data_IF_222785413322
#
_entry.id   IF_222785413322
#
_cell.length_a   1.000
_cell.length_b   1.000
_cell.length_c   1.000
_cell.angle_alpha   90.00
_cell.angle_beta   90.00
_cell.angle_gamma   90.00
#
_symmetry.space_group_name_H-M   'P 1'
#
loop_
_entity.id
_entity.type
_entity.pdbx_description
1 polymer ?
#
# COMPACT_ATOMS: atom_id res chain seq x y z
N UNK A 1 11.00 -19.06 -11.17
CA UNK A 1 10.36 -17.83 -11.44
C UNK A 1 10.98 -16.83 -10.50
N UNK A 2 10.52 -15.75 -10.36
CA UNK A 2 11.03 -14.50 -9.83
C UNK A 2 9.82 -14.43 -8.86
N UNK A 3 10.17 -13.83 -7.73
CA UNK A 3 9.53 -13.17 -6.50
C UNK A 3 9.22 -12.09 -6.37
N UNK A 4 7.88 -10.99 -6.38
CA UNK A 4 7.67 -9.97 -6.12
C UNK A 4 7.02 -9.80 -4.78
N UNK A 5 7.20 -8.80 -3.83
CA UNK A 5 6.70 -8.68 -2.71
C UNK A 5 5.91 -7.22 -2.99
N UNK A 6 4.69 -7.39 -2.73
CA UNK A 6 3.63 -6.98 -2.71
C UNK A 6 3.35 -6.01 -0.99
N UNK A 7 3.24 -5.25 -0.81
CA UNK A 7 2.92 -4.37 0.44
C UNK A 7 1.64 -3.82 0.81
N UNK A 8 0.34 -4.05 0.86
CA UNK A 8 -1.06 -3.76 1.71
C UNK A 8 -0.65 -2.43 1.49
N UNK A 9 -2.17 -1.51 1.38
CA UNK A 9 -2.56 -0.52 2.32
C UNK A 9 -3.14 -0.80 3.28
N UNK A 10 -4.03 0.62 3.67
CA UNK A 10 -5.42 0.63 4.39
C UNK A 10 -6.58 -0.20 4.43
N UNK A 11 -7.19 -0.90 5.39
CA UNK A 11 -8.60 -0.84 5.33
C UNK A 11 -8.64 -2.51 5.23
N UNK A 12 -7.88 -3.16 5.47
CA UNK A 12 -7.85 -4.88 6.15
C UNK A 12 -7.23 -5.16 7.39
N UNK A 13 -6.77 -3.88 8.42
CA UNK A 13 -6.65 -4.39 9.31
C UNK A 13 -6.95 -5.33 10.55
N UNK A 14 -6.91 -6.17 11.12
CA UNK A 14 -7.17 -6.85 11.89
C UNK A 14 -6.70 -7.42 13.29
N UNK A 15 -6.67 -7.26 14.27
CA UNK A 15 -6.21 -7.64 15.64
C UNK A 15 -5.10 -8.72 15.79
N UNK A 16 -5.17 -9.84 15.18
CA UNK A 16 -4.08 -10.15 14.75
C UNK A 16 -3.30 -10.43 13.42
N UNK A 17 -2.61 -9.22 13.62
CA UNK A 17 -2.21 -8.72 12.04
C UNK A 17 -0.55 -9.25 12.66
N UNK A 18 0.21 -9.06 13.61
CA UNK A 18 0.92 -9.09 14.24
C UNK A 18 1.16 -11.07 14.68
N UNK A 19 0.56 -11.65 15.16
CA UNK A 19 0.69 -12.69 15.55
C UNK A 19 1.58 -13.80 15.07
N UNK A 20 1.41 -13.92 13.70
CA UNK A 20 2.32 -14.53 12.89
C UNK A 20 3.92 -14.42 13.31
N UNK A 21 4.35 -13.10 13.40
CA UNK A 21 5.57 -12.89 14.08
C UNK A 21 5.86 -12.19 15.28
N UNK A 22 4.65 -12.93 16.83
CA UNK A 22 4.90 -12.43 17.96
C UNK A 22 6.33 -12.87 18.50
N UNK A 23 6.84 -14.20 18.35
CA UNK A 23 7.41 -15.06 18.48
C UNK A 23 8.96 -14.66 17.70
N UNK A 24 9.10 -14.43 16.88
CA UNK A 24 10.01 -14.26 15.84
C UNK A 24 11.19 -13.17 16.47
N UNK A 25 12.10 -13.38 16.93
CA UNK A 25 13.18 -12.31 17.78
C UNK A 25 13.50 -11.28 16.95
N UNK A 26 14.19 -11.51 15.47
CA UNK A 26 14.35 -10.08 15.07
C UNK A 26 12.72 -9.16 14.05
N UNK A 27 11.61 -10.22 14.26
CA UNK A 27 10.10 -9.15 13.86
C UNK A 27 10.17 -8.69 15.16
N UNK A 28 10.14 -8.86 16.40
CA UNK A 28 9.89 -7.95 17.64
C UNK A 28 10.45 -6.96 17.87
N UNK A 29 12.34 -6.82 17.26
CA UNK A 29 12.83 -5.75 17.42
C UNK A 29 12.62 -4.96 16.28
N UNK A 30 11.97 -5.19 15.49
CA UNK A 30 11.17 -4.34 14.51
C UNK A 30 9.96 -3.38 15.33
N UNK A 31 9.03 -4.14 15.83
CA UNK A 31 8.56 -3.77 16.49
C UNK A 31 8.99 -3.05 17.58
N UNK A 32 9.40 -3.51 18.50
CA UNK A 32 9.74 -2.43 19.65
C UNK A 32 10.51 -1.34 19.32
N UNK A 33 11.43 -1.43 18.20
CA UNK A 33 11.66 0.21 17.63
C UNK A 33 11.23 0.95 16.98
N UNK A 34 9.89 0.50 16.11
CA UNK A 34 8.79 0.98 15.85
C UNK A 34 8.01 1.91 17.30
N UNK A 35 7.41 1.00 18.07
CA UNK A 35 6.94 1.50 19.15
C UNK A 35 8.10 3.06 19.91
N UNK A 36 8.90 2.69 19.96
CA UNK A 36 9.84 3.53 20.81
C UNK A 36 10.21 4.85 20.05
N UNK A 37 10.16 4.74 18.71
CA UNK A 37 10.23 5.53 17.82
C UNK A 37 8.63 6.58 17.79
N UNK A 38 7.53 5.87 18.23
CA UNK A 38 6.13 6.65 18.09
C UNK A 38 5.85 6.97 19.41
N UNK A 39 6.82 6.51 20.70
CA UNK A 39 5.88 6.42 21.82
C UNK A 39 4.42 5.77 21.78
N UNK A 40 4.10 4.72 21.19
CA UNK A 40 2.65 4.47 21.49
C UNK A 40 3.30 2.56 21.74
N UNK A 41 2.26 1.71 22.04
CA UNK A 41 2.27 -0.05 22.33
C UNK A 41 1.51 -0.34 20.80
N UNK A 42 2.42 -0.69 19.69
CA UNK A 42 1.15 -1.48 18.69
C UNK A 42 -0.02 -2.53 19.31
N UNK A 43 0.23 -3.26 20.20
CA UNK A 43 -1.12 -3.90 20.91
C UNK A 43 -1.93 -3.16 21.59
N UNK A 44 -1.82 -2.51 22.08
CA UNK A 44 -2.74 -1.48 22.73
C UNK A 44 -3.65 -0.93 21.27
N UNK A 45 -2.97 -0.65 20.21
CA UNK A 45 -3.81 0.11 19.00
C UNK A 45 -4.48 -0.81 18.12
N UNK A 46 -4.09 -2.21 18.37
CA UNK A 46 -4.80 -3.34 17.92
C UNK A 46 -6.03 -3.84 18.80
N UNK A 47 -5.63 -3.74 19.52
CA UNK A 47 -6.72 -4.08 20.95
C UNK A 47 -8.18 -3.10 21.04
N UNK A 48 -7.88 -2.12 20.37
CA UNK A 48 -8.83 -0.80 20.44
C UNK A 48 -9.73 -0.89 18.50
N UNK A 49 -10.70 -1.61 18.24
CA UNK A 49 -10.84 -1.94 17.09
C UNK A 49 -10.94 -0.52 16.00
N UNK A 50 -11.77 0.31 16.78
CA UNK A 50 -11.70 1.89 16.07
C UNK A 50 -10.47 2.43 15.38
N UNK A 51 -9.56 2.48 16.49
CA UNK A 51 -8.22 3.23 16.56
C UNK A 51 -7.32 2.66 15.66
N UNK A 52 -7.25 1.10 15.30
CA UNK A 52 -6.22 0.32 14.44
C UNK A 52 -6.62 1.30 12.76
N UNK A 53 -7.96 1.92 12.09
CA UNK A 53 -8.42 2.49 10.91
C UNK A 53 -8.22 3.77 11.39
N UNK A 54 -8.15 4.65 12.26
CA UNK A 54 -7.46 5.90 12.41
C UNK A 54 -6.31 6.41 11.49
N UNK A 55 -5.99 6.96 10.76
CA UNK A 55 -5.05 7.30 9.51
C UNK A 55 -3.65 7.60 10.56
N UNK A 56 -3.40 8.44 11.28
CA UNK A 56 -2.49 8.39 12.13
C UNK A 56 -1.87 7.61 12.51
N UNK A 57 -2.55 6.46 13.01
CA UNK A 57 -2.31 4.62 13.73
C UNK A 57 -2.31 3.86 12.40
N UNK A 58 -3.02 3.68 11.88
CA UNK A 58 -3.30 2.76 10.88
C UNK A 58 -1.94 2.59 9.95
N UNK A 59 -1.32 3.81 8.98
CA UNK A 59 -0.03 4.14 8.46
C UNK A 59 1.60 3.28 8.78
N UNK A 60 1.66 3.93 10.19
CA UNK A 60 3.15 3.13 10.93
C UNK A 60 2.93 2.14 10.84
N UNK A 61 1.37 1.54 11.62
CA UNK A 61 1.12 -0.18 12.50
C UNK A 61 1.11 -0.93 10.76
N UNK A 62 0.74 -0.34 9.66
CA UNK A 62 0.97 -1.14 8.44
C UNK A 62 2.32 -1.77 7.96
N UNK A 63 3.17 -0.40 7.78
CA UNK A 63 4.38 -0.24 7.35
C UNK A 63 5.24 -1.05 8.27
N UNK A 64 5.15 -1.11 9.85
CA UNK A 64 5.80 -1.97 10.58
C UNK A 64 5.46 -3.03 10.71
N UNK A 65 4.52 -3.15 10.84
CA UNK A 65 3.78 -5.21 10.22
C UNK A 65 4.38 -5.49 8.89
N UNK A 66 4.70 -4.73 8.00
CA UNK A 66 5.10 -5.52 6.70
C UNK A 66 7.04 -5.70 7.10
N UNK A 67 7.65 -4.45 7.24
CA UNK A 67 8.66 -4.82 7.54
C UNK A 67 9.22 -5.69 8.46
N UNK A 68 8.40 -6.24 9.81
CA UNK A 68 8.20 -7.54 10.72
C UNK A 68 8.08 -8.29 10.04
N UNK A 69 7.16 -8.69 9.12
CA UNK A 69 6.93 -10.14 8.78
C UNK A 69 7.95 -10.37 7.37
N UNK A 70 8.18 -9.34 6.81
CA UNK A 70 9.66 -9.09 5.74
C UNK A 70 10.98 -9.86 6.10
N UNK A 71 11.57 -8.82 7.51
CA UNK A 71 12.45 -8.89 8.49
C UNK A 71 12.84 -10.82 8.83
N UNK A 72 11.13 -11.14 9.45
CA UNK A 72 11.25 -12.54 9.80
C UNK A 72 11.53 -13.69 8.61
N UNK A 73 10.57 -13.09 7.45
CA UNK A 73 10.30 -14.14 6.30
C UNK A 73 12.54 -13.95 5.32
N UNK A 74 13.14 -12.90 4.92
CA UNK A 74 14.12 -12.89 4.28
C UNK A 74 14.60 -13.58 4.03
N UNK A 75 15.39 -14.55 5.16
CA UNK A 75 16.62 -15.03 5.45
C UNK A 75 15.93 -16.36 5.11
N UNK A 76 15.10 -17.05 4.82
CA UNK A 76 14.11 -18.28 4.73
C UNK A 76 13.74 -17.98 2.88
N UNK A 77 13.90 -16.77 2.54
CA UNK A 77 12.60 -16.71 1.22
C UNK A 77 13.76 -16.60 -0.37
N UNK A 78 13.69 -16.67 -1.14
CA UNK A 78 14.19 -16.40 -2.45
C UNK A 78 14.36 -14.76 -2.80
N UNK A 79 15.46 -14.47 -3.39
CA UNK A 79 15.86 -13.10 -3.49
C UNK A 79 14.77 -12.74 -3.79
N UNK A 80 14.04 -11.14 -3.93
CA UNK A 80 12.78 -10.66 -4.80
C UNK A 80 13.31 -10.06 -5.69
N UNK A 81 13.30 -10.00 -6.92
CA UNK A 81 13.54 -9.42 -7.70
C UNK A 81 12.64 -7.67 -8.05
N UNK A 82 11.61 -7.75 -7.58
CA UNK A 82 11.15 -6.05 -6.84
C UNK A 82 10.31 -6.10 -5.47
N UNK A 83 9.81 -4.67 -5.29
CA UNK A 83 9.06 -4.76 -4.54
C UNK A 83 7.65 -3.46 -5.00
N UNK A 84 6.75 -3.73 -4.13
CA UNK A 84 5.78 -2.49 -4.95
C UNK A 84 4.70 -2.35 -3.42
N UNK A 85 4.51 -1.40 -3.84
CA UNK A 85 3.18 -1.13 -2.58
C UNK A 85 1.85 -0.08 -2.53
N UNK A 86 0.76 -0.65 -2.21
CA UNK A 86 -0.40 -0.14 -2.54
C UNK A 86 -0.67 0.99 -1.62
N UNK A 87 -0.71 2.36 -1.95
CA UNK A 87 -0.69 3.20 -1.11
C UNK A 87 0.50 3.77 -0.26
N UNK A 88 0.06 3.46 1.13
CA UNK A 88 1.00 3.92 2.30
C UNK A 88 1.84 2.67 2.68
N UNK A 89 1.25 0.96 1.58
CA UNK A 89 1.95 -0.15 1.74
C UNK A 89 3.67 0.12 0.61
N UNK A 90 3.58 1.66 -0.48
CA UNK A 90 4.94 2.26 -0.84
C UNK A 90 6.04 2.14 0.39
N UNK A 91 5.44 3.07 1.30
CA UNK A 91 6.75 2.79 2.47
C UNK A 91 7.49 2.39 2.83
N UNK A 92 6.18 0.54 2.80
CA UNK A 92 6.34 -0.55 3.39
C UNK A 92 7.62 -1.02 2.49
N UNK A 93 7.17 -0.56 1.55
CA UNK A 93 7.81 -1.56 0.09
C UNK A 93 9.28 -1.02 0.06
N UNK A 94 9.67 0.16 0.41
CA UNK A 94 10.75 0.93 0.26
C UNK A 94 12.04 0.46 2.10
N UNK A 95 10.92 0.50 3.20
CA UNK A 95 11.70 -0.21 3.72
C UNK A 95 12.06 -1.54 4.07
N UNK A 96 11.11 -2.58 3.28
CA UNK A 96 11.33 -4.10 2.84
C UNK A 96 12.40 -3.92 1.84
N UNK A 97 12.58 -3.29 0.70
CA UNK A 97 14.00 -3.06 -0.20
C UNK A 97 15.01 -2.40 0.57
N UNK A 98 14.91 -2.27 1.93
CA UNK A 98 16.41 -1.63 2.34
C UNK A 98 16.56 -0.22 2.15
N UNK A 99 15.59 0.37 1.84
CA UNK A 99 15.78 2.04 2.08
C UNK A 99 15.57 2.84 3.08
N UNK A 100 15.24 2.22 4.12
CA UNK A 100 14.36 3.23 5.43
C UNK A 100 14.69 2.12 6.57
N UNK A 101 15.76 2.43 7.93
CA UNK A 101 15.79 1.98 9.14
C UNK A 101 13.91 2.03 9.73
N UNK A 102 13.69 1.04 10.76
CA UNK A 102 12.72 0.61 11.23
C UNK A 102 12.27 2.85 11.53
N UNK A 103 13.46 3.02 12.66
CA UNK A 103 12.93 3.93 13.54
C UNK A 103 12.13 5.54 12.27
N UNK A 104 12.97 5.65 11.45
CA UNK A 104 12.64 6.30 9.90
C UNK A 104 11.24 5.78 9.40
N UNK A 105 11.54 4.78 9.07
CA UNK A 105 9.64 4.37 8.53
C UNK A 105 8.84 5.03 9.54
N UNK A 106 8.85 4.44 10.71
CA UNK A 106 7.95 4.66 11.52
C UNK A 106 7.50 6.30 11.84
N UNK A 107 8.73 7.08 11.82
CA UNK A 107 8.25 8.64 11.74
C UNK A 107 7.99 9.22 10.45
N UNK A 108 8.53 8.56 9.57
CA UNK A 108 7.73 8.92 8.11
C UNK A 108 6.28 8.68 8.03
N UNK A 109 5.74 7.18 8.08
CA UNK A 109 4.43 6.76 8.30
C UNK A 109 3.61 7.53 9.09
N UNK A 110 3.70 8.22 10.21
CA UNK A 110 3.26 9.08 10.68
C UNK A 110 3.38 10.47 10.82
N UNK A 111 4.08 10.78 10.00
CA UNK A 111 4.38 12.26 9.50
C UNK A 111 3.36 12.33 8.47
N UNK A 112 3.24 11.23 7.05
CA UNK A 112 2.51 11.35 6.47
C UNK A 112 1.13 11.34 6.68
N UNK A 113 0.74 10.57 7.50
CA UNK A 113 -0.80 10.66 8.13
C UNK A 113 -0.95 12.06 8.26
N UNK A 114 -0.24 12.63 9.36
CA UNK A 114 -0.66 13.91 9.74
C UNK A 114 -1.11 14.92 8.58
N UNK A 115 -0.17 15.14 7.98
CA UNK A 115 0.11 15.70 6.82
C UNK A 115 -1.07 15.04 5.90
N UNK A 116 -1.34 14.42 5.40
CA UNK A 116 -2.83 13.75 5.08
C UNK A 116 -4.05 14.45 5.76
N UNK A 117 -4.03 14.65 6.90
CA UNK A 117 -5.05 14.85 7.76
C UNK A 117 -5.08 15.83 8.03
N UNK A 118 -4.07 16.80 7.91
CA UNK A 118 -4.16 18.01 7.82
C UNK A 118 -4.68 18.71 6.45
N UNK A 119 -4.27 18.31 5.43
CA UNK A 119 -5.33 18.77 4.15
C UNK A 119 -6.33 18.53 4.10
N UNK A 120 -6.67 17.63 4.36
CA UNK A 120 -7.94 16.90 4.60
C UNK A 120 -9.29 17.76 5.44
N UNK A 121 -8.49 18.50 6.22
CA UNK A 121 -9.25 19.16 7.54
C UNK A 121 -10.54 20.18 6.74
N UNK A 122 -9.64 20.99 6.10
CA UNK A 122 -11.01 21.66 5.48
C UNK A 122 -11.95 21.16 4.40
N UNK A 123 -12.19 19.82 4.03
CA UNK A 123 -12.80 19.22 3.33
C UNK A 123 -12.94 17.86 3.30
N UNK A 124 -14.54 17.63 4.07
CA UNK A 124 -14.83 16.36 4.20
C UNK A 124 -14.47 15.50 2.92
N UNK A 125 -13.56 14.23 2.95
CA UNK A 125 -14.04 13.63 1.57
C UNK A 125 -13.71 12.34 2.13
N UNK A 126 -13.65 11.16 0.96
CA UNK A 126 -13.38 10.16 1.06
C UNK A 126 -13.41 8.63 -0.32
N UNK A 127 -12.98 7.96 -0.05
CA UNK A 127 -13.18 6.86 -1.46
C UNK A 127 -14.20 6.13 -1.79
N UNK A 128 -14.57 6.12 -3.17
CA UNK A 128 -15.72 5.14 -3.50
C UNK A 128 -14.93 3.91 -4.35
N UNK A 129 -15.17 2.56 -4.02
CA UNK A 129 -14.40 1.62 -4.89
C UNK A 129 -15.68 1.63 -6.21
N UNK A 130 -15.26 1.59 -7.49
CA UNK A 130 -16.51 1.29 -8.67
C UNK A 130 -15.79 0.17 -9.83
N UNK A 131 -17.16 -1.16 -10.00
CA UNK A 131 -16.36 -1.67 -11.07
C UNK A 131 -17.60 -1.60 -11.96
N UNK A 132 -17.06 -2.47 -13.28
CA UNK A 132 -18.38 -2.35 -14.41
C UNK A 132 -18.44 -1.63 -15.23
N UNK A 133 -17.15 -0.16 -15.16
CA UNK A 133 -17.28 0.87 -16.04
C UNK A 133 -15.76 0.89 -16.72
N UNK A 134 -15.44 1.38 -17.91
CA UNK A 134 -14.27 1.93 -18.40
C UNK A 134 -13.83 3.47 -18.26
N UNK A 135 -12.34 2.85 -18.25
CA UNK A 135 -11.74 4.36 -17.95
C UNK A 135 -12.23 5.74 -18.46
N UNK A 136 -12.21 5.67 -19.68
CA UNK A 136 -12.70 6.88 -19.83
C UNK A 136 -14.37 7.34 -19.78
N UNK A 137 -15.42 6.53 -19.19
CA UNK A 137 -16.68 6.37 -18.78
C UNK A 137 -16.00 7.04 -17.55
N UNK A 138 -15.61 6.76 -16.69
CA UNK A 138 -15.34 6.73 -15.19
C UNK A 138 -14.46 8.53 -15.43
N UNK A 139 -13.34 9.06 -15.73
CA UNK A 139 -12.87 10.54 -16.31
C UNK A 139 -14.07 11.30 -16.52
N UNK A 140 -14.52 10.93 -17.61
CA UNK A 140 -15.96 11.65 -17.78
C UNK A 140 -16.83 12.00 -16.88
N UNK A 141 -17.35 11.12 -16.04
CA UNK A 141 -18.10 11.48 -14.84
C UNK A 141 -17.38 11.86 -13.70
N UNK A 142 -15.83 11.75 -13.41
CA UNK A 142 -15.95 12.77 -12.09
C UNK A 142 -15.72 13.91 -12.62
N UNK A 143 -14.91 14.19 -13.58
CA UNK A 143 -14.96 15.97 -14.40
C UNK A 143 -15.99 16.48 -14.10
N UNK A 144 -16.94 16.26 -14.52
CA UNK A 144 -18.37 16.52 -14.69
C UNK A 144 -18.84 16.64 -12.64
N UNK A 145 -18.18 16.50 -11.93
CA UNK A 145 -18.89 16.25 -10.03
C UNK A 145 -17.10 16.67 -9.17
N UNK A 146 -16.50 16.64 -10.01
CA UNK A 146 -15.32 17.68 -9.27
C UNK A 146 -14.80 16.41 -8.12
N UNK A 147 -14.33 15.06 -8.65
CA UNK A 147 -14.04 13.84 -8.29
C UNK A 147 -13.54 13.16 -9.16
N UNK A 148 -12.08 12.87 -8.87
CA UNK A 148 -10.91 11.89 -9.12
C UNK A 148 -10.79 10.44 -9.11
N UNK A 149 -10.12 9.72 -10.39
CA UNK A 149 -9.43 8.53 -10.67
C UNK A 149 -8.41 8.57 -9.14
N UNK A 150 -8.40 8.18 -7.81
CA UNK A 150 -7.73 7.81 -6.59
C UNK A 150 -6.60 6.93 -7.44
N UNK A 151 -7.60 5.60 -7.41
CA UNK A 151 -6.56 4.42 -7.89
C UNK A 151 -7.38 4.08 -8.80
N UNK A 152 -6.37 3.43 -9.93
CA UNK A 152 -6.63 2.85 -11.49
C UNK A 152 -6.39 1.25 -11.15
N UNK A 153 -7.17 0.00 -10.64
CA UNK A 153 -6.73 -1.39 -10.24
C UNK A 153 -7.13 -1.93 -11.81
N UNK A 154 -7.79 -2.16 -12.77
CA UNK A 154 -8.02 -2.48 -14.12
C UNK A 154 -8.46 -1.72 -15.13
N UNK A 155 -9.05 -2.21 -15.77
CA UNK A 155 -9.70 -1.38 -17.30
C UNK A 155 -11.27 -0.76 -16.60
N UNK A 156 -11.82 -1.73 -15.59
CA UNK A 156 -13.50 -1.75 -15.05
C UNK A 156 -13.56 -1.62 -13.74
N UNK A 157 -12.31 -1.35 -12.82
CA UNK A 157 -12.17 -1.22 -11.65
C UNK A 157 -11.57 -0.14 -11.44
N UNK A 158 -11.87 0.85 -10.21
CA UNK A 158 -11.56 1.93 -9.54
C UNK A 158 -11.90 2.00 -8.69
N UNK A 159 -10.77 3.19 -7.77
CA UNK A 159 -11.26 3.93 -6.21
C UNK A 159 -11.20 5.37 -7.16
N UNK A 160 -12.80 5.95 -6.50
CA UNK A 160 -12.53 7.67 -6.95
C UNK A 160 -12.18 8.19 -5.32
N UNK A 161 -12.00 9.02 -5.65
CA UNK A 161 -12.14 10.13 -4.55
C UNK A 161 -12.65 11.20 -4.95
N UNK A 162 -13.30 11.85 -3.87
CA UNK A 162 -13.76 13.47 -3.83
C UNK A 162 -14.13 13.88 -2.65
N UNK A 163 -14.73 14.88 -2.75
CA UNK A 163 -15.48 15.20 -1.38
C UNK A 163 -16.79 14.39 -0.91
N UNK A 164 -17.31 14.12 0.00
CA UNK A 164 -18.59 13.87 0.19
C UNK A 164 -20.27 14.02 -0.92
N UNK A 165 -20.02 15.51 -0.80
CA UNK A 165 -21.12 15.96 -1.82
C UNK A 165 -20.71 15.35 -3.36
N UNK A 166 -19.67 15.56 -4.11
CA UNK A 166 -19.05 14.83 -4.93
C UNK A 166 -19.56 13.88 -5.36
N UNK A 167 -19.46 12.56 -4.19
CA UNK A 167 -19.44 11.24 -3.85
C UNK A 167 -20.86 10.78 -4.19
N UNK A 168 -21.40 11.60 -3.23
CA UNK A 168 -22.90 11.17 -3.04
C UNK A 168 -23.32 11.21 -4.73
N UNK A 169 -23.14 12.61 -5.23
CA UNK A 169 -24.30 12.59 -6.64
C UNK A 169 -23.47 12.14 -8.15
N UNK A 170 -21.94 11.90 -7.83
CA UNK A 170 -21.41 10.79 -8.57
C UNK A 170 -21.60 9.07 -8.65
N UNK A 171 -22.12 8.71 -7.25
CA UNK A 171 -22.62 7.50 -6.78
C UNK A 171 -24.13 7.34 -7.44
N UNK A 172 -24.67 8.09 -7.68
CA UNK A 172 -25.85 7.71 -7.95
C UNK A 172 -26.13 7.98 -9.72
N UNK A 173 -25.09 8.65 -9.96
CA UNK A 173 -24.73 8.45 -11.85
C UNK A 173 -24.04 7.39 -12.28
N UNK A 174 -23.25 6.69 -11.37
CA UNK A 174 -22.68 5.34 -11.74
C UNK A 174 -23.58 4.40 -11.39
N UNK A 175 -24.36 4.21 -10.44
CA UNK A 175 -25.64 3.36 -10.66
C UNK A 175 -26.52 3.22 -11.33
N UNK A 176 -26.63 4.05 -11.77
CA UNK A 176 -27.59 4.13 -13.46
C UNK A 176 -27.26 3.45 -14.77
N UNK A 177 -25.64 3.48 -14.34
CA UNK A 177 -25.31 2.99 -15.59
C UNK A 177 -24.67 1.54 -15.13
N UNK A 178 -25.51 0.79 -14.23
CA UNK A 178 -25.09 -0.52 -13.57
C UNK A 178 -23.63 -0.82 -13.01
N UNK A 179 -22.86 0.18 -12.77
CA UNK A 179 -21.69 0.55 -11.74
C UNK A 179 -22.27 -0.42 -10.31
N UNK A 180 -21.21 -1.30 -10.18
CA UNK A 180 -21.01 -1.95 -8.40
C UNK A 180 -20.20 -0.89 -7.76
N UNK A 181 -20.75 -0.11 -6.40
CA UNK A 181 -20.34 0.66 -5.82
C UNK A 181 -19.64 0.20 -4.60
N UNK A 182 -18.87 0.35 -3.69
CA UNK A 182 -18.61 0.05 -2.22
C UNK A 182 -17.90 0.95 -1.66
N UNK A 183 -18.47 2.00 -0.78
CA UNK A 183 -17.74 3.16 -0.06
C UNK A 183 -16.31 2.54 1.08
N UNK A 184 -15.18 2.89 0.80
CA UNK A 184 -14.17 2.33 1.67
C UNK A 184 -14.35 3.04 3.03
N UNK A 185 -13.35 2.22 3.78
CA UNK A 185 -13.69 3.11 5.36
C UNK A 185 -12.28 3.97 5.72
N UNK A 186 -12.26 4.98 4.50
CA UNK A 186 -11.24 5.41 4.37
C UNK A 186 -12.03 7.24 4.58
N UNK A 187 -11.49 7.84 5.43
CA UNK A 187 -12.19 9.81 5.77
C UNK A 187 -11.86 10.86 5.04
N UNK A 188 -10.63 10.06 3.55
CA UNK A 188 -9.60 11.03 3.27
C UNK A 188 -9.82 10.50 1.73
N UNK A 189 -9.85 11.63 0.81
CA UNK A 189 -9.92 11.53 -0.51
C UNK A 189 -8.36 11.28 -1.03
N UNK A 190 -7.78 10.57 -0.56
CA UNK A 190 -6.66 10.42 -0.69
C UNK A 190 -5.79 9.89 -2.38
N UNK A 191 -5.20 10.05 -2.76
CA UNK A 191 -4.33 10.47 -4.03
C UNK A 191 -5.44 11.17 -5.24
N UNK A 192 -6.10 12.47 -4.76
CA UNK A 192 -6.60 13.30 -5.59
C UNK A 192 -6.24 14.89 -5.50
N UNK A 193 -6.34 15.91 -6.01
CA UNK A 193 -6.14 16.84 -6.03
C UNK A 193 -6.31 17.50 -5.04
N UNK A 194 -7.29 17.10 -3.58
CA UNK A 194 -7.71 17.89 -2.67
C UNK A 194 -6.28 17.54 -1.10
N UNK A 195 -5.35 16.62 -1.97
CA UNK A 195 -4.43 16.51 -1.10
C UNK A 195 -3.37 17.09 -1.02
N UNK A 196 -3.12 17.78 -2.52
CA UNK A 196 -1.95 18.69 -3.16
C UNK A 196 -1.42 19.57 -1.87
N UNK A 197 -1.99 19.77 -0.94
CA UNK A 197 -1.22 20.86 0.22
C UNK A 197 0.10 19.83 1.01
N UNK A 198 -0.76 18.55 1.15
CA UNK A 198 0.80 17.61 1.30
C UNK A 198 1.99 17.16 1.15
N UNK A 199 2.07 17.71 -0.39
CA UNK A 199 3.02 17.35 -1.30
C UNK A 199 4.22 17.88 -0.73
N UNK A 200 4.06 19.44 -1.03
CA UNK A 200 5.48 20.01 -1.08
C UNK A 200 5.88 19.79 1.15
N UNK A 201 5.15 19.50 1.69
CA UNK A 201 5.64 19.51 3.21
C UNK A 201 6.29 17.98 3.36
N UNK A 202 5.46 16.74 2.54
CA UNK A 202 5.78 15.65 2.67
C UNK A 202 7.07 15.16 2.17
N UNK A 203 7.41 16.39 0.91
CA UNK A 203 8.83 16.05 0.12
C UNK A 203 9.72 16.70 0.69
N UNK A 204 9.62 17.78 1.29
CA UNK A 204 10.60 18.39 2.18
C UNK A 204 10.91 17.01 3.43
N UNK A 205 10.12 16.68 4.35
CA UNK A 205 10.53 15.70 5.26
C UNK A 205 11.01 14.55 4.69
N UNK A 206 10.62 14.06 3.27
CA UNK A 206 11.77 12.75 2.39
C UNK A 206 12.98 13.06 2.69
N UNK A 207 13.08 14.76 2.07
CA UNK A 207 14.38 14.91 1.42
C UNK A 207 15.36 15.95 2.59
N UNK A 208 15.28 15.63 4.02
CA UNK A 208 15.69 15.89 5.40
C UNK A 208 16.15 14.41 5.81
N UNK A 209 14.92 13.54 5.57
CA UNK A 209 15.50 11.78 6.41
C UNK A 209 16.05 11.16 5.64
N UNK A 210 16.39 9.96 6.38
CA UNK A 210 18.00 8.79 6.19
C UNK A 210 17.28 8.55 4.96
N UNK A 211 15.93 8.61 4.36
CA UNK A 211 15.85 7.53 3.01
C UNK A 211 17.23 7.29 1.80
N UNK A 212 17.11 6.44 1.47
CA UNK A 212 18.43 5.96 1.03
C UNK A 212 17.84 5.21 -0.56
N UNK A 213 18.75 4.77 -1.11
CA UNK A 213 18.59 4.15 -3.16
C UNK A 213 18.24 2.87 -2.22
N UNK A 214 16.95 2.30 -2.99
CA UNK A 214 16.74 1.07 -2.19
C UNK A 214 17.62 -0.22 -2.74
N UNK A 215 17.91 -1.33 -1.72
CA UNK A 215 18.90 -2.58 -2.25
C UNK A 215 18.19 -3.39 -3.62
N UNK A 216 17.14 -3.17 -3.39
CA UNK A 216 16.10 -4.14 -4.66
C UNK A 216 15.24 -3.27 -5.47
N UNK A 217 14.80 -3.45 -6.58
CA UNK A 217 13.73 -1.92 -7.14
C UNK A 217 12.92 -2.46 -6.39
N UNK A 218 11.61 -0.99 -6.33
CA UNK A 218 10.68 -0.81 -6.23
C UNK A 218 9.73 -0.19 -7.53
N UNK A 219 8.60 -0.49 -7.68
CA UNK A 219 7.97 0.04 -8.84
C UNK A 219 6.77 1.04 -7.92
N UNK A 220 6.98 2.46 -8.54
CA UNK A 220 6.78 3.39 -8.28
C UNK A 220 4.89 3.33 -8.28
N UNK A 221 4.23 3.57 -7.34
CA UNK A 221 2.48 3.54 -7.89
C UNK A 221 1.81 5.05 -8.82
N UNK A 222 2.68 6.08 -8.37
CA UNK A 222 2.19 7.25 -9.59
C UNK A 222 2.67 7.08 -10.63
N UNK A 223 3.15 6.30 -11.21
CA UNK A 223 3.42 6.06 -12.58
C UNK A 223 4.14 4.84 -13.06
N UNK A 224 4.11 3.79 -12.05
CA UNK A 224 4.82 2.51 -12.53
C UNK A 224 5.98 1.96 -12.98
N UNK A 225 6.87 3.33 -12.75
CA UNK A 225 8.28 3.36 -13.39
C UNK A 225 9.02 2.67 -12.15
N UNK A 226 10.53 1.78 -11.98
CA UNK A 226 11.24 1.61 -11.87
C UNK A 226 12.16 2.35 -10.88
N UNK A 227 12.45 2.31 -9.65
CA UNK A 227 12.78 3.08 -8.28
C UNK A 227 14.32 2.32 -8.35
N UNK A 228 15.41 2.67 -8.20
CA UNK A 228 16.08 2.58 -7.96
C UNK A 228 17.59 3.59 -6.87
N UNK A 229 16.91 4.70 -7.15
CA UNK A 229 17.31 5.85 -6.93
C UNK A 229 16.88 6.93 -5.89
N UNK A 230 17.81 7.18 -4.90
CA UNK A 230 16.88 7.70 -3.95
C UNK A 230 16.04 9.42 -4.06
N UNK A 231 16.48 9.90 -4.87
CA UNK A 231 15.98 11.74 -5.67
C UNK A 231 14.77 10.85 -5.70
N UNK A 232 14.41 9.86 -7.18
CA UNK A 232 13.44 9.41 -7.85
C UNK A 232 12.06 8.93 -6.36
N UNK A 233 12.73 8.28 -5.50
CA UNK A 233 11.73 7.94 -4.23
C UNK A 233 11.45 8.61 -3.55
N UNK A 234 11.46 9.57 -3.33
CA UNK A 234 11.03 11.05 -2.49
C UNK A 234 10.28 11.94 -3.56
N UNK A 235 10.68 11.99 -4.79
CA UNK A 235 9.72 12.70 -5.60
C UNK A 235 8.62 11.77 -5.85
N UNK A 236 8.52 10.53 -6.23
CA UNK A 236 7.57 9.64 -6.36
C UNK A 236 6.48 9.34 -5.30
N UNK A 237 7.01 9.38 -4.32
CA UNK A 237 6.45 9.11 -2.36
C UNK A 237 5.48 10.43 -2.56
N UNK A 238 6.02 11.52 -2.74
CA UNK A 238 5.71 12.76 -2.36
C UNK A 238 4.39 13.12 -3.30
N UNK A 239 4.81 13.06 -4.73
CA UNK A 239 3.71 13.16 -5.89
C UNK A 239 2.40 11.75 -5.16
N UNK A 240 3.00 10.48 -4.61
CA UNK A 240 1.61 9.51 -4.53
C UNK A 240 0.54 10.46 -3.67
N UNK A 241 0.34 11.24 -2.69
CA UNK A 241 -0.08 11.71 -1.88
C UNK A 241 -1.59 12.38 -2.89
N UNK A 242 -1.15 13.07 -3.77
CA UNK A 242 -2.24 13.84 -4.65
C UNK A 242 -2.11 13.24 -6.30
N UNK A 243 -1.75 12.56 -6.48
CA UNK A 243 -1.88 12.16 -7.86
C UNK A 243 -2.36 10.22 -7.72
N UNK A 244 -3.13 9.68 -8.75
CA UNK A 244 -3.70 8.84 -9.49
C UNK A 244 -2.45 7.38 -9.26
N UNK A 245 -2.79 6.41 -8.25
CA UNK A 245 -2.43 5.39 -7.95
C UNK A 245 -2.27 4.40 -9.51
N UNK A 246 -1.52 3.81 -10.07
CA UNK A 246 -1.36 3.52 -11.18
C UNK A 246 -1.03 1.63 -10.73
N UNK A 247 -2.13 1.10 -10.04
CA UNK A 247 -1.96 -0.15 -9.49
C UNK A 247 -1.47 -0.99 -10.65
N UNK A 248 -2.67 -1.24 -11.57
CA UNK A 248 -2.80 -2.06 -12.57
C UNK A 248 -1.60 -2.18 -13.30
N UNK A 249 -0.72 -1.10 -13.74
CA UNK A 249 0.18 -0.89 -14.11
C UNK A 249 1.45 -1.49 -13.72
N UNK A 250 1.30 -0.93 -12.22
CA UNK A 250 2.62 -1.76 -11.34
C UNK A 250 2.33 -3.18 -11.06
N UNK A 251 1.78 -3.85 -11.50
CA UNK A 251 1.06 -5.05 -11.67
C UNK A 251 1.90 -5.82 -13.08
N UNK A 252 1.69 -5.05 -13.88
CA UNK A 252 2.22 -5.12 -15.76
C UNK A 252 3.96 -4.84 -15.23
N UNK A 253 4.09 -4.26 -14.94
CA UNK A 253 5.45 -3.96 -14.55
C UNK A 253 6.50 -4.92 -14.24
N UNK A 254 5.48 -5.72 -13.26
CA UNK A 254 6.31 -6.73 -12.57
C UNK A 254 6.49 -7.52 -13.01
N UNK A 255 5.12 -8.17 -13.68
CA UNK A 255 5.00 -9.31 -14.92
C UNK A 255 5.91 -9.66 -16.09
N UNK A 256 5.78 -7.94 -16.44
CA UNK A 256 6.80 -7.73 -18.01
C UNK A 256 8.17 -8.46 -17.10
N UNK A 257 8.94 -7.86 -15.90
CA UNK A 257 10.03 -8.30 -15.55
C UNK A 257 10.55 -9.67 -15.36
N UNK A 258 9.24 -10.61 -15.27
CA UNK A 258 9.01 -11.83 -15.10
C UNK A 258 9.00 -12.75 -14.13
N UNK A 259 8.43 -11.39 -13.07
CA UNK A 259 7.73 -12.39 -11.59
C UNK A 259 6.18 -12.94 -11.86
N UNK A 260 6.70 -14.06 -11.44
CA UNK A 260 5.30 -15.12 -11.28
C UNK A 260 5.00 -15.68 -10.08
N UNK A 261 5.93 -15.34 -8.92
CA UNK A 261 5.56 -15.46 -7.55
C UNK A 261 5.52 -14.44 -7.10
N UNK A 262 3.74 -13.67 -6.24
CA UNK A 262 3.90 -12.90 -5.80
C UNK A 262 3.39 -13.00 -4.06
N UNK A 263 4.33 -12.58 -3.31
CA UNK A 263 3.62 -12.27 -1.78
C UNK A 263 3.57 -11.20 -1.26
N UNK A 264 2.01 -11.01 -0.69
CA UNK A 264 1.72 -9.85 -0.32
C UNK A 264 2.18 -9.74 1.59
N UNK A 265 2.74 -8.43 1.79
CA UNK A 265 2.76 -8.62 2.88
C UNK A 265 2.14 -7.38 3.51
N UNK A 266 1.86 -7.57 5.04
CA UNK A 266 0.43 -6.59 5.72
C UNK A 266 -0.91 -7.52 5.76
N UNK A 267 -1.64 -6.50 6.35
CA UNK A 267 -3.15 -7.35 6.23
C UNK A 267 -3.83 -7.33 5.12
N UNK A 268 -4.64 -8.40 5.29
CA UNK A 268 -5.48 -9.20 4.16
C UNK A 268 -4.81 -9.94 2.92
N UNK A 269 -5.84 -9.54 1.60
CA UNK A 269 -5.14 -10.60 0.64
C UNK A 269 -6.10 -9.97 -0.48
N UNK A 270 -6.51 -8.63 -0.59
CA UNK A 270 -6.38 -7.88 -1.90
C UNK A 270 -5.47 -7.46 -3.07
N UNK A 271 -4.62 -7.24 -2.85
CA UNK A 271 -3.45 -7.36 -3.93
C UNK A 271 -3.25 -8.60 -4.19
N UNK A 272 -2.78 -10.09 -3.68
CA UNK A 272 -2.85 -10.94 -4.07
C UNK A 272 -3.91 -11.52 -5.15
N UNK A 273 -5.32 -11.55 -4.24
CA UNK A 273 -6.38 -11.55 -5.61
C UNK A 273 -6.47 -10.96 -6.74
N UNK A 274 -6.07 -9.49 -6.86
CA UNK A 274 -6.04 -8.39 -7.62
C UNK A 274 -4.88 -9.57 -8.79
N UNK A 275 -3.84 -9.65 -8.27
CA UNK A 275 -2.86 -9.95 -9.19
C UNK A 275 -3.56 -11.78 -9.89
N UNK A 276 -4.09 -12.57 -9.06
CA UNK A 276 -5.04 -13.58 -9.52
C UNK A 276 -5.43 -13.47 -10.47
N UNK A 277 -6.18 -12.14 -10.30
CA UNK A 277 -7.48 -12.12 -11.40
C UNK A 277 -7.30 -11.04 -12.57
N UNK A 278 -6.09 -11.08 -12.76
CA UNK A 278 -5.02 -10.10 -13.57
C UNK A 278 -4.11 -11.22 -14.80
N UNK A 279 -3.28 -12.21 -14.05
CA UNK A 279 -2.96 -13.36 -14.84
C UNK A 279 -3.43 -14.42 -14.42
N UNK A 280 -3.15 -15.40 -15.47
CA UNK A 280 -3.57 -16.80 -15.38
C UNK A 280 -2.20 -17.21 -15.03
N UNK A 281 -1.08 -17.24 -15.13
CA UNK A 281 -0.19 -18.11 -15.04
C UNK A 281 0.89 -17.69 -13.79
N UNK A 282 0.44 -17.32 -12.86
CA UNK A 282 0.94 -16.50 -11.76
C UNK A 282 0.75 -17.60 -10.25
N UNK A 283 1.25 -17.48 -9.26
CA UNK A 283 1.43 -17.83 -7.62
C UNK A 283 0.88 -16.75 -6.80
N UNK A 284 -0.14 -16.03 -6.45
CA UNK A 284 -0.07 -15.10 -5.34
C UNK A 284 -0.80 -15.17 -3.94
N UNK A 285 -0.53 -15.41 -3.24
CA UNK A 285 -0.58 -15.55 -2.19
C UNK A 285 -0.42 -14.35 -0.89
N UNK A 286 -1.30 -13.96 -0.04
CA UNK A 286 -1.31 -12.85 1.45
C UNK A 286 -0.13 -14.01 2.50
N UNK A 287 0.19 -13.17 3.42
CA UNK A 287 1.09 -13.92 4.39
C UNK A 287 -0.15 -14.40 5.39
N UNK A 288 -1.55 -13.38 5.59
CA UNK A 288 -2.59 -13.91 5.66
C UNK A 288 -3.32 -15.24 5.09
N UNK A 289 -3.13 -15.52 4.38
CA UNK A 289 -3.06 -17.26 3.59
C UNK A 289 -2.91 -18.27 5.33
N UNK A 290 -1.77 -18.54 5.40
CA UNK A 290 -1.13 -19.15 6.01
C UNK A 290 -0.80 -19.19 7.38
N UNK A 291 -0.65 -20.05 8.01
CA UNK A 291 -0.88 -20.66 9.67
C UNK A 291 0.50 -20.49 10.46
N UNK A 292 1.64 -20.30 9.52
CA UNK A 292 3.30 -19.92 10.13
C UNK A 292 3.64 -19.34 9.45
N UNK A 293 4.95 -18.75 9.53
CA UNK A 293 6.15 -18.47 8.75
C UNK A 293 6.92 -20.08 8.02
N UNK A 294 7.10 -20.81 8.36
CA UNK A 294 7.64 -22.01 8.12
C UNK A 294 6.47 -22.29 6.83
N UNK A 295 5.17 -21.95 7.21
CA UNK A 295 4.22 -22.20 5.53
C UNK A 295 4.29 -21.14 4.47
N UNK A 296 4.76 -19.98 4.63
CA UNK A 296 4.83 -19.32 3.87
C UNK A 296 6.50 -19.34 3.29
N UNK A 297 7.79 -19.81 3.69
CA UNK A 297 8.78 -20.25 3.61
C UNK A 297 8.68 -21.28 2.23
N UNK A 298 8.03 -22.15 2.87
CA UNK A 298 7.66 -23.91 2.19
C UNK A 298 7.42 -22.91 1.04
N UNK A 299 6.37 -22.53 1.03
CA UNK A 299 5.64 -21.88 -0.48
C UNK A 299 6.20 -21.61 -1.04
N UNK A 300 6.91 -20.46 -0.71
CA UNK A 300 8.09 -19.47 -1.36
C UNK A 300 9.40 -20.25 -2.28
N UNK A 301 9.88 -21.17 -1.43
CA UNK A 301 10.98 -22.15 -1.95
C UNK A 301 10.28 -23.12 -2.76
N UNK A 302 9.14 -23.70 -2.85
CA UNK A 302 8.30 -24.15 -3.81
C UNK A 302 8.16 -23.88 -5.03
N UNK A 303 8.10 -22.11 -5.20
CA UNK A 303 7.52 -22.08 -6.24
C UNK A 303 8.45 -21.07 -7.00
N UNK A 304 9.14 -20.15 -6.42
CA UNK A 304 10.04 -19.05 -6.51
C UNK A 304 11.69 -19.94 -7.27
N UNK A 305 12.28 -20.18 -5.80
CA UNK A 305 13.24 -21.23 -6.30
C UNK A 305 13.14 -21.83 -7.93
N UNK A 306 13.82 -21.24 -8.47
CA UNK A 306 14.00 -21.53 -9.59
C UNK A 306 13.63 -23.24 -10.09
N UNK A 307 12.82 -23.98 -10.84
CA UNK A 307 13.35 -25.12 -11.72
C UNK A 307 14.54 -25.05 -12.15
N UNK A 308 15.69 -25.80 -11.65
CA UNK A 308 17.04 -25.82 -12.13
C UNK A 308 16.40 -26.63 -13.79
#
# INVERSE_FOLDING_TARGET
MSLAILCSGQGAQHPAMLDMVADHPAAAEVIRAGEAALGLNLHDVLTQRDEMFRNALAQPLICLTQLALWTALRQTSPAPAAFCGYSVGELGAYACAGALDVAELARIAAARAALMDQAAAATAGGLLAVQGLRRDQIVRLCAGHQAWVAIAISDEEFVIGGDEGALTMLGTSLSERGAKLTRLRVGLASHTPLLGAAVAPFRALLETSSISAPAAPVVAGIDAAWVVRREAAIEKLALQLSGTVEWGSCLDMLYERGCRVFLELGPGRALSRMTQARFADVEARAVDDFRSLDGVSSWLLKHAAGRQ
#
